data_IF_436327030310
#
_entry.id   IF_436327030310
#
_cell.length_a   1.000
_cell.length_b   1.000
_cell.length_c   1.000
_cell.angle_alpha   90.00
_cell.angle_beta   90.00
_cell.angle_gamma   90.00
#
_symmetry.space_group_name_H-M   'P 1'
#
loop_
_entity.id
_entity.type
_entity.pdbx_description
1 polymer ?
#
# COMPACT_ATOMS: atom_id res chain seq x y z
N UNK A 1 6.26 -15.34 -12.51
CA UNK A 1 6.74 -16.19 -11.08
C UNK A 1 5.37 -17.59 -10.69
N UNK A 2 5.47 -18.80 -10.03
CA UNK A 2 4.46 -19.47 -9.68
C UNK A 2 4.46 -19.27 -8.64
N UNK A 3 3.33 -18.66 -8.06
CA UNK A 3 2.97 -19.00 -6.50
C UNK A 3 2.26 -20.71 -6.39
N UNK A 4 3.04 -21.26 -5.20
CA UNK A 4 2.39 -22.13 -4.37
C UNK A 4 2.35 -22.44 -3.20
N UNK A 5 0.79 -22.96 -3.02
CA UNK A 5 -0.34 -22.46 -1.60
C UNK A 5 0.70 -23.52 -0.62
N UNK A 6 1.55 -24.39 -0.82
CA UNK A 6 2.08 -24.95 -0.04
C UNK A 6 3.83 -24.07 0.82
N UNK A 7 4.12 -23.12 -0.23
CA UNK A 7 5.24 -22.46 0.65
C UNK A 7 5.24 -20.85 0.45
N UNK A 8 3.55 -20.73 0.41
CA UNK A 8 2.94 -18.75 0.24
C UNK A 8 2.38 -19.03 1.61
N UNK A 9 2.89 -17.29 1.81
CA UNK A 9 2.32 -17.22 3.65
C UNK A 9 1.19 -16.74 3.15
N UNK A 10 -0.11 -17.05 3.29
CA UNK A 10 -1.58 -16.94 2.91
C UNK A 10 -2.28 -17.55 3.93
N UNK A 11 -3.06 -16.67 4.61
CA UNK A 11 -3.82 -17.21 5.38
C UNK A 11 -5.55 -16.55 4.92
N UNK A 12 -6.42 -16.97 4.91
CA UNK A 12 -7.94 -16.57 4.94
C UNK A 12 -8.87 -16.76 5.84
N UNK A 13 -9.80 -16.05 6.03
CA UNK A 13 -10.59 -15.97 6.84
C UNK A 13 -11.94 -16.19 6.66
N UNK A 14 -12.94 -16.92 6.99
CA UNK A 14 -13.95 -17.43 7.19
C UNK A 14 -15.59 -15.77 6.73
N UNK A 15 -14.91 -15.33 8.06
CA UNK A 15 -15.81 -14.40 8.79
C UNK A 15 -15.57 -12.47 8.34
N UNK A 16 -16.09 -11.91 8.45
CA UNK A 16 -15.98 -10.10 8.16
C UNK A 16 -14.95 -9.51 9.32
N UNK A 17 -14.01 -8.89 9.39
CA UNK A 17 -13.22 -8.52 10.50
C UNK A 17 -14.23 -7.41 10.56
N UNK A 18 -14.18 -7.22 12.25
CA UNK A 18 -15.50 -6.23 13.38
C UNK A 18 -14.89 -4.73 12.55
N UNK A 19 -13.60 -4.27 12.23
CA UNK A 19 -13.71 -3.07 12.14
C UNK A 19 -13.70 -2.97 10.52
N UNK A 20 -14.12 -3.79 9.58
CA UNK A 20 -13.71 -3.55 8.22
C UNK A 20 -15.86 -3.04 7.66
N UNK A 21 -15.43 -1.92 7.09
CA UNK A 21 -17.02 -1.39 6.86
C UNK A 21 -17.45 -1.53 5.11
N UNK A 22 -16.05 -1.36 4.43
CA UNK A 22 -16.75 -1.20 3.13
C UNK A 22 -16.21 -2.73 2.53
N UNK A 23 -16.97 -3.37 1.32
CA UNK A 23 -16.36 -4.19 0.57
C UNK A 23 -14.61 -4.90 0.77
N UNK A 24 -14.16 -3.71 -0.60
CA UNK A 24 -13.18 -3.88 -1.00
C UNK A 24 -11.98 -4.23 0.50
N UNK A 25 -12.03 -3.42 2.03
CA UNK A 25 -11.39 -4.07 2.87
C UNK A 25 -11.44 -5.46 3.85
N UNK A 26 -13.11 -5.83 3.60
CA UNK A 26 -13.44 -7.29 4.00
C UNK A 26 -13.02 -8.13 2.76
N UNK A 27 -13.05 -8.06 2.14
CA UNK A 27 -12.18 -9.08 1.02
C UNK A 27 -10.89 -9.18 1.12
N UNK A 28 -10.34 -8.07 0.94
CA UNK A 28 -8.56 -8.10 1.36
C UNK A 28 -8.30 -8.40 2.65
N UNK A 29 -8.77 -8.51 3.52
CA UNK A 29 -8.34 -9.30 4.50
C UNK A 29 -9.11 -10.05 4.79
N UNK A 30 -10.11 -11.03 4.61
CA UNK A 30 -10.49 -12.19 4.14
C UNK A 30 -9.78 -13.09 3.46
N UNK A 31 -9.60 -12.40 2.12
CA UNK A 31 -8.79 -13.18 1.36
C UNK A 31 -7.26 -13.10 1.34
N UNK A 32 -6.31 -13.04 2.59
CA UNK A 32 -5.31 -12.75 3.13
C UNK A 32 -4.11 -12.14 2.36
N UNK A 33 -4.75 -10.56 2.20
CA UNK A 33 -3.88 -9.83 0.84
C UNK A 33 -3.48 -8.74 1.83
N UNK A 34 -4.05 -8.46 3.18
CA UNK A 34 -3.53 -7.52 3.99
C UNK A 34 -3.86 -8.11 5.30
N UNK A 35 -3.02 -7.34 6.18
CA UNK A 35 -3.27 -7.45 7.73
C UNK A 35 -3.28 -6.08 8.41
N UNK A 36 -4.06 -6.05 9.72
CA UNK A 36 -4.19 -5.08 10.59
C UNK A 36 -3.40 -5.49 11.40
N UNK A 37 -2.22 -4.10 11.25
CA UNK A 37 -1.37 -3.77 12.67
C UNK A 37 -1.95 -3.35 13.73
N UNK A 38 -2.62 -1.97 13.39
CA UNK A 38 -3.12 -0.64 14.29
C UNK A 38 -4.34 0.01 13.31
N UNK A 39 -5.03 0.79 13.90
CA UNK A 39 -6.23 1.64 13.31
C UNK A 39 -5.01 2.27 12.08
N UNK A 40 -5.59 1.86 11.12
CA UNK A 40 -5.02 2.76 9.66
C UNK A 40 -3.62 2.00 9.57
N UNK A 41 -2.81 1.07 9.99
CA UNK A 41 -1.98 0.56 9.99
C UNK A 41 -1.93 -0.76 9.42
N UNK A 42 -1.44 -1.36 7.98
CA UNK A 42 -1.78 -2.51 7.29
C UNK A 42 -0.22 -2.83 6.91
N UNK A 43 -0.28 -4.27 7.20
CA UNK A 43 0.83 -5.13 5.96
C UNK A 43 -0.32 -5.24 4.77
N UNK A 44 0.87 -5.67 3.76
CA UNK A 44 0.64 -6.01 2.43
C UNK A 44 1.51 -7.47 2.70
N UNK A 45 0.22 -8.56 2.76
CA UNK A 45 0.67 -9.99 2.41
C UNK A 45 1.03 -9.65 1.18
N UNK A 46 2.05 -11.30 0.87
CA UNK A 46 2.58 -11.69 -0.41
C UNK A 46 1.31 -11.44 -1.64
N UNK A 47 0.72 -12.10 -1.78
CA UNK A 47 -0.78 -11.65 -2.61
C UNK A 47 -0.70 -10.27 -3.02
N UNK A 48 -1.11 -9.27 -1.53
CA UNK A 48 -1.20 -8.20 -1.77
C UNK A 48 -0.57 -7.54 -2.24
N UNK A 49 0.63 -7.20 -1.75
CA UNK A 49 1.96 -6.86 -2.38
C UNK A 49 1.97 -6.84 -4.04
N UNK A 50 1.89 -7.91 -4.32
CA UNK A 50 1.75 -8.62 -6.55
C UNK A 50 0.75 -7.49 -6.97
N UNK A 51 -0.32 -7.38 -5.79
CA UNK A 51 -1.11 -6.36 -6.68
C UNK A 51 -1.10 -5.18 -6.90
N UNK A 52 -0.23 -4.60 -5.40
CA UNK A 52 -0.16 -3.47 -5.05
C UNK A 52 0.98 -2.75 -6.12
N UNK A 53 1.95 -3.97 -6.40
CA UNK A 53 3.25 -3.58 -7.20
C UNK A 53 2.70 -3.30 -8.60
N UNK A 54 1.62 -4.18 -8.82
CA UNK A 54 1.11 -4.17 -10.66
C UNK A 54 0.43 -2.67 -10.83
N UNK A 55 -0.12 -2.48 -9.60
CA UNK A 55 -0.65 -1.08 -10.03
C UNK A 55 0.45 0.11 -9.87
N UNK A 56 1.48 0.01 -9.13
CA UNK A 56 2.61 0.69 -9.39
C UNK A 56 2.90 0.75 -10.58
N UNK A 57 3.45 -0.66 -11.28
CA UNK A 57 3.53 -0.32 -12.70
C UNK A 57 2.84 0.03 -13.77
N UNK A 58 1.53 0.13 -13.60
CA UNK A 58 -0.02 0.84 -14.37
C UNK A 58 0.38 2.34 -14.46
N UNK A 59 0.38 2.66 -13.12
CA UNK A 59 0.81 4.02 -12.83
C UNK A 59 2.39 5.24 -13.28
N UNK A 60 3.34 3.84 -13.35
CA UNK A 60 4.15 4.18 -13.53
C UNK A 60 4.50 4.26 -15.49
N UNK A 61 3.92 3.57 -15.85
CA UNK A 61 4.03 3.38 -17.73
C UNK A 61 2.79 4.36 -17.73
N UNK A 62 1.90 4.99 -17.11
CA UNK A 62 1.39 5.87 -18.03
C UNK A 62 1.83 7.47 -17.38
N UNK A 63 2.74 7.44 -16.28
CA UNK A 63 3.46 8.62 -16.04
C UNK A 63 4.84 8.63 -16.83
N UNK A 64 5.19 7.80 -17.32
CA UNK A 64 6.12 7.64 -18.40
C UNK A 64 5.92 7.98 -19.62
N UNK A 65 4.96 7.13 -19.96
CA UNK A 65 3.73 7.76 -21.32
C UNK A 65 3.90 9.38 -21.51
N UNK A 66 3.62 10.20 -20.93
CA UNK A 66 3.60 11.57 -21.11
C UNK A 66 4.77 12.60 -20.64
N UNK A 67 5.88 12.02 -20.36
CA UNK A 67 7.02 12.68 -20.02
C UNK A 67 7.67 13.06 -18.97
N UNK A 68 6.70 12.35 -17.54
CA UNK A 68 6.96 12.39 -16.33
C UNK A 68 8.44 11.62 -16.34
N UNK A 69 9.06 12.23 -15.18
CA UNK A 69 10.29 11.29 -14.76
C UNK A 69 9.81 11.58 -13.17
N UNK A 70 10.50 9.58 -12.89
CA UNK A 70 10.51 9.14 -11.42
C UNK A 70 11.81 9.77 -10.37
N UNK A 71 11.26 10.35 -9.47
CA UNK A 71 12.47 9.93 -8.20
C UNK A 71 11.60 9.75 -6.89
N UNK A 72 12.97 10.08 -6.17
CA UNK A 72 13.09 9.05 -4.64
C UNK A 72 13.35 10.20 -4.15
N UNK A 73 12.23 10.78 -2.57
CA UNK A 73 12.58 11.57 -2.06
C UNK A 73 12.86 10.75 -1.02
N UNK A 74 14.11 11.51 -0.02
CA UNK A 74 14.34 10.53 1.41
C UNK A 74 13.06 10.55 2.34
N UNK A 75 13.34 9.44 3.04
CA UNK A 75 11.79 9.42 3.76
C UNK A 75 12.53 10.38 5.37
N UNK A 76 13.64 10.87 5.41
CA UNK A 76 12.97 12.16 6.48
C UNK A 76 13.76 13.36 6.00
N UNK A 77 13.03 14.26 5.80
CA UNK A 77 13.21 15.63 5.05
C UNK A 77 13.91 16.72 6.42
N UNK A 78 14.80 18.07 6.02
CA UNK A 78 14.75 19.11 7.08
C UNK A 78 13.72 19.77 7.20
N UNK A 79 13.93 20.26 8.30
CA UNK A 79 12.56 21.06 8.53
C UNK A 79 12.33 22.27 7.85
N UNK A 80 13.57 23.32 7.49
CA UNK A 80 13.89 24.56 6.80
C UNK A 80 12.98 24.70 5.22
N UNK A 81 13.21 23.84 4.32
CA UNK A 81 11.99 23.79 3.40
C UNK A 81 10.20 23.73 3.56
N UNK A 82 9.95 23.11 5.19
CA UNK A 82 8.51 23.00 5.10
C UNK A 82 8.34 24.43 6.31
N UNK A 83 9.33 25.09 7.12
CA UNK A 83 8.95 26.45 7.66
C UNK A 83 8.58 26.96 6.42
N UNK A 84 9.75 27.32 5.66
CA UNK A 84 9.90 28.58 4.47
C UNK A 84 8.44 28.73 3.82
N UNK A 85 7.54 27.19 3.21
CA UNK A 85 6.54 27.51 2.86
C UNK A 85 5.46 27.25 3.94
N UNK A 86 5.29 27.46 5.52
CA UNK A 86 4.34 27.69 6.22
C UNK A 86 4.17 26.44 6.70
N UNK A 87 4.29 25.27 6.11
CA UNK A 87 4.15 23.89 6.25
C UNK A 87 4.41 23.04 7.37
N UNK A 88 5.15 23.50 8.43
CA UNK A 88 5.96 22.87 9.45
C UNK A 88 4.75 22.66 10.68
N UNK A 89 3.82 24.13 10.95
CA UNK A 89 2.48 24.01 11.91
C UNK A 89 1.20 23.46 11.25
N UNK A 90 1.02 24.09 10.40
CA UNK A 90 -0.51 23.98 9.50
C UNK A 90 -0.67 23.10 8.33
N UNK A 91 -0.12 21.97 8.56
CA UNK A 91 -0.46 20.52 8.43
C UNK A 91 -1.27 19.25 8.87
#
# INVERSE_FOLDING_TARGET
MILRLSSLFLRTLREDPADAEVPSHRLLVRAGYIRRVGPGIYTWLPLGLKVLRNVETIVREEMDAIGAQELVFPALLPREPYEATGRWTEY
#
